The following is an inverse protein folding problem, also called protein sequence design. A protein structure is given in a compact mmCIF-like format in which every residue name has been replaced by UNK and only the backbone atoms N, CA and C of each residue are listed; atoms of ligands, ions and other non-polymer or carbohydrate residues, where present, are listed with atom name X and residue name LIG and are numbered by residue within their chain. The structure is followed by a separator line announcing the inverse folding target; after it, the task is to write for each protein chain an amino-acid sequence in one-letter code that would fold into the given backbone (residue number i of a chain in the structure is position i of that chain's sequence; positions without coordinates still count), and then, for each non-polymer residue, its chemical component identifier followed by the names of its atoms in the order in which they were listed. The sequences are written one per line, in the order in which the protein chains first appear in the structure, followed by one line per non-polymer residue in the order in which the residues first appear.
data_IF_464757407197
#
_entry.id   IF_464757407197
#
_cell.length_a   1.000
_cell.length_b   1.000
_cell.length_c   1.000
_cell.angle_alpha   90.00
_cell.angle_beta   90.00
_cell.angle_gamma   90.00
#
_symmetry.space_group_name_H-M   'P 1'
#
loop_
_entity.id
_entity.type
_entity.pdbx_description
1 polymer ?
#
# COMPACT_ATOMS: atom_id res chain seq x y z
N UNK A 1 18.82 7.40 4.64
CA UNK A 1 19.30 8.45 3.16
C UNK A 1 18.85 7.22 1.88
N UNK A 2 18.80 5.52 2.12
CA UNK A 2 18.82 4.98 0.74
C UNK A 2 17.68 4.54 0.87
N UNK A 3 16.84 4.03 1.73
CA UNK A 3 15.19 3.97 1.63
C UNK A 3 14.40 4.93 1.35
N UNK A 4 14.56 6.41 1.64
CA UNK A 4 13.99 7.47 1.40
C UNK A 4 14.25 7.78 -0.65
N UNK A 5 15.08 7.85 -1.01
CA UNK A 5 15.42 7.46 -2.54
C UNK A 5 14.07 6.66 -3.13
N UNK A 6 14.76 5.39 -2.40
CA UNK A 6 13.43 4.25 -3.18
C UNK A 6 12.01 4.71 -2.73
N UNK A 7 11.68 5.75 -1.84
CA UNK A 7 10.39 5.99 -1.35
C UNK A 7 10.20 7.15 -2.58
N UNK A 8 10.85 8.01 -3.15
CA UNK A 8 10.37 8.73 -3.94
C UNK A 8 10.25 8.07 -5.51
N UNK A 9 11.06 6.99 -5.89
CA UNK A 9 10.75 5.93 -7.17
C UNK A 9 9.45 5.07 -6.69
N UNK A 10 9.19 4.87 -5.63
CA UNK A 10 7.69 4.20 -5.22
C UNK A 10 6.66 5.23 -5.16
N UNK A 11 6.89 6.62 -4.95
CA UNK A 11 5.61 7.70 -5.04
C UNK A 11 5.88 8.23 -6.80
N UNK A 12 6.45 8.14 -7.81
CA UNK A 12 6.35 8.35 -8.63
C UNK A 12 5.61 7.18 -9.58
N UNK A 13 5.83 6.00 -8.74
CA UNK A 13 4.70 4.77 -9.36
C UNK A 13 3.20 4.86 -8.87
N UNK A 14 3.34 5.06 -7.55
CA UNK A 14 2.25 5.30 -7.16
C UNK A 14 1.54 6.64 -7.13
N UNK A 15 1.96 7.42 -7.67
CA UNK A 15 1.19 8.80 -8.75
C UNK A 15 0.73 8.25 -10.11
N UNK A 16 1.32 7.06 -10.67
CA UNK A 16 1.08 6.58 -12.19
C UNK A 16 -0.17 5.60 -12.05
N UNK A 17 0.55 4.55 -11.13
CA UNK A 17 -0.58 3.36 -11.19
C UNK A 17 -2.26 3.51 -11.09
N UNK A 18 -3.10 4.77 -10.22
CA UNK A 18 -4.33 4.67 -9.86
C UNK A 18 -4.74 5.07 -11.10
N UNK A 19 -4.11 5.64 -11.99
CA UNK A 19 -5.02 5.93 -13.63
C UNK A 19 -5.04 5.10 -14.14
N UNK A 20 -3.76 4.09 -14.14
CA UNK A 20 -3.65 2.31 -14.83
C UNK A 20 -4.83 1.94 -14.85
N UNK A 21 -4.90 1.80 -13.22
CA UNK A 21 -6.20 0.63 -12.73
C UNK A 21 -7.31 1.37 -13.15
N UNK A 22 -7.57 2.59 -12.67
CA UNK A 22 -8.42 3.12 -13.15
C UNK A 22 -9.54 2.93 -14.51
N UNK A 23 -8.56 2.57 -15.36
CA UNK A 23 -8.64 2.57 -17.02
C UNK A 23 -9.35 0.92 -16.99
N UNK A 24 -8.55 0.01 -16.59
CA UNK A 24 -8.88 -1.04 -16.49
C UNK A 24 -10.26 -1.63 -15.59
N UNK A 25 -10.43 -0.64 -14.72
CA UNK A 25 -11.73 -0.82 -13.68
C UNK A 25 -13.28 0.05 -14.43
N UNK A 26 -12.81 0.37 -15.91
CA UNK A 26 -13.75 0.62 -16.77
C UNK A 26 -14.31 -0.17 -17.70
N UNK A 27 -13.50 -1.76 -17.80
CA UNK A 27 -13.93 -3.45 -18.62
C UNK A 27 -14.15 -4.10 -17.81
N UNK A 28 -13.60 -4.14 -16.34
CA UNK A 28 -13.86 -5.39 -15.28
C UNK A 28 -14.40 -4.83 -13.91
N UNK A 29 -15.11 -5.46 -13.24
CA UNK A 29 -15.27 -5.33 -11.99
C UNK A 29 -14.16 -5.32 -10.85
N UNK A 30 -14.37 -4.68 -9.56
CA UNK A 30 -13.15 -4.06 -8.61
C UNK A 30 -13.07 -6.05 -8.29
N UNK A 31 -14.05 -6.64 -7.87
CA UNK A 31 -13.00 -7.91 -7.33
C UNK A 31 -12.16 -8.81 -8.57
N UNK A 32 -12.64 -8.57 -9.92
CA UNK A 32 -12.10 -9.66 -11.32
C UNK A 32 -10.87 -8.82 -11.50
N UNK A 33 -10.21 -7.33 -11.22
CA UNK A 33 -9.26 -6.63 -10.99
C UNK A 33 -8.26 -7.11 -9.92
N UNK A 34 -8.97 -7.02 -8.90
CA UNK A 34 -8.46 -7.72 -7.52
C UNK A 34 -7.90 -9.13 -8.06
N UNK A 35 -8.68 -9.86 -8.21
CA UNK A 35 -8.39 -11.56 -8.46
C UNK A 35 -6.98 -11.37 -9.62
N UNK A 36 -7.05 -10.83 -10.86
CA UNK A 36 -5.95 -10.38 -11.74
C UNK A 36 -4.84 -10.18 -11.25
N UNK A 37 -4.74 -9.28 -10.65
CA UNK A 37 -3.19 -8.67 -9.84
C UNK A 37 -2.98 -9.32 -8.90
N UNK A 38 -3.97 -9.95 -8.06
CA UNK A 38 -2.74 -10.86 -7.23
C UNK A 38 -2.40 -12.07 -7.90
N UNK A 39 -3.13 -12.71 -8.46
CA UNK A 39 -2.70 -13.39 -9.50
C UNK A 39 -1.52 -13.47 -10.36
N UNK A 40 -1.19 -12.37 -10.88
CA UNK A 40 -0.24 -11.76 -11.78
C UNK A 40 1.26 -12.09 -10.93
N UNK A 41 0.62 -11.10 -9.66
CA UNK A 41 1.86 -10.37 -8.39
C UNK A 41 2.43 -12.17 -8.34
N UNK A 42 1.50 -13.02 -7.89
CA UNK A 42 1.92 -14.30 -7.06
C UNK A 42 2.71 -15.26 -8.99
N UNK A 43 2.54 -15.28 -10.02
CA UNK A 43 3.11 -15.66 -10.96
C UNK A 43 4.67 -14.81 -11.08
N UNK A 44 4.58 -13.75 -10.90
CA UNK A 44 5.70 -13.16 -11.53
C UNK A 44 6.46 -13.26 -10.37
N UNK A 45 6.46 -13.39 -9.41
CA UNK A 45 7.14 -13.16 -8.13
C UNK A 45 7.55 -14.73 -8.02
N UNK A 46 6.88 -15.95 -8.02
CA UNK A 46 7.29 -17.09 -8.26
C UNK A 46 7.96 -17.71 -9.08
N UNK A 47 8.00 -17.26 -10.15
CA UNK A 47 8.65 -17.51 -11.12
C UNK A 47 10.05 -16.68 -10.92
N UNK A 48 10.31 -15.62 -10.51
CA UNK A 48 11.09 -14.73 -10.07
C UNK A 48 12.33 -16.17 -9.38
N UNK A 49 11.92 -16.41 -8.13
CA UNK A 49 11.93 -17.37 -6.82
C UNK A 49 12.48 -18.34 -7.57
N UNK A 50 11.67 -18.67 -8.46
CA UNK A 50 12.62 -20.12 -8.94
C UNK A 50 13.49 -19.79 -9.84
N UNK A 51 13.68 -19.41 -10.69
CA UNK A 51 14.51 -18.47 -12.00
C UNK A 51 16.11 -18.56 -10.73
N UNK A 52 15.60 -17.59 -9.70
CA UNK A 52 16.85 -17.43 -8.87
C UNK A 52 17.73 -18.31 -7.93
N UNK A 53 16.70 -19.58 -8.14
CA UNK A 53 17.05 -20.98 -6.83
C UNK A 53 16.60 -20.60 -5.60
N UNK A 54 16.09 -19.36 -5.38
CA UNK A 54 15.73 -19.28 -4.09
C UNK A 54 14.78 -20.17 -3.15
N UNK A 55 13.90 -20.99 -4.34
CA UNK A 55 12.51 -21.77 -3.32
C UNK A 55 13.37 -23.74 -3.24
N UNK A 56 13.76 -23.95 -2.01
CA UNK A 56 13.55 -25.05 -1.74
C UNK A 56 13.10 -25.55 -0.57
N UNK A 57 12.56 -26.93 -0.41
CA UNK A 57 11.85 -27.27 1.05
C UNK A 57 12.39 -26.85 1.81
N UNK A 58 13.66 -27.04 1.92
CA UNK A 58 14.32 -26.74 3.46
C UNK A 58 14.42 -25.32 3.48
N UNK A 59 14.65 -24.41 3.11
CA UNK A 59 14.36 -23.21 3.04
C UNK A 59 12.53 -22.46 3.23
N UNK A 60 11.75 -23.31 3.08
CA UNK A 60 10.28 -23.35 4.01
C UNK A 60 10.19 -23.72 5.20
N UNK A 61 10.60 -25.03 5.03
CA UNK A 61 10.32 -25.71 6.66
C UNK A 61 11.38 -24.77 7.42
N UNK A 62 12.60 -24.19 7.11
CA UNK A 62 13.44 -22.84 8.17
C UNK A 62 12.37 -21.83 8.33
N UNK A 63 11.80 -21.61 7.72
CA UNK A 63 11.09 -19.97 7.88
C UNK A 63 10.38 -19.91 9.86
N UNK A 64 11.55 -18.91 10.24
CA UNK A 64 10.36 -18.30 11.27
C UNK A 64 8.88 -18.20 11.19
N UNK A 65 8.43 -18.90 12.05
CA UNK A 65 6.46 -18.97 12.23
C UNK A 65 6.06 -17.03 12.88
N UNK A 66 7.03 -16.23 13.11
CA UNK A 66 6.68 -15.35 13.22
C UNK A 66 6.72 -14.09 12.48
N UNK A 67 7.60 -14.18 11.60
CA UNK A 67 7.52 -13.02 10.29
C UNK A 67 6.42 -13.25 9.35
N UNK A 68 5.96 -14.90 9.01
CA UNK A 68 4.73 -15.50 8.23
C UNK A 68 4.17 -14.98 9.43
N UNK A 69 3.13 -15.35 10.58
CA UNK A 69 2.11 -14.61 11.03
C UNK A 69 2.24 -13.27 10.98
N UNK A 70 3.45 -12.44 11.02
CA UNK A 70 2.88 -10.95 10.86
C UNK A 70 2.42 -10.51 9.33
N UNK A 71 3.00 -11.16 8.42
CA UNK A 71 2.95 -11.10 7.09
C UNK A 71 1.05 -11.82 6.75
N UNK A 72 0.65 -12.47 7.17
CA UNK A 72 -0.38 -13.67 7.03
C UNK A 72 -1.26 -12.21 6.97
N UNK A 73 -1.04 -11.42 8.73
CA UNK A 73 -2.11 -10.01 9.33
C UNK A 73 -2.41 -9.31 7.90
N UNK A 74 -0.98 -9.19 7.15
CA UNK A 74 -0.86 -7.64 6.26
C UNK A 74 -1.32 -8.33 4.63
N UNK A 75 -1.37 -9.22 5.02
CA UNK A 75 -1.88 -10.15 3.34
C UNK A 75 -3.23 -10.13 3.73
N UNK A 76 -4.05 -10.49 4.31
CA UNK A 76 -5.87 -9.91 4.68
C UNK A 76 -5.88 -8.70 4.20
N UNK A 77 -5.13 -7.92 5.29
CA UNK A 77 -5.92 -6.40 5.52
C UNK A 77 -5.09 -6.14 3.76
N UNK A 78 -4.51 -6.20 3.17
CA UNK A 78 -4.12 -6.03 1.71
C UNK A 78 -5.10 -6.32 0.63
N UNK A 79 -5.89 -7.38 0.56
CA UNK A 79 -6.73 -7.96 0.18
C UNK A 79 -7.72 -7.28 0.03
N UNK A 80 -8.22 -6.77 1.64
CA UNK A 80 -9.52 -6.24 1.71
C UNK A 80 -9.21 -4.79 1.23
N UNK A 81 -8.27 -4.22 2.07
CA UNK A 81 -7.53 -2.36 1.25
C UNK A 81 -7.55 -1.99 -0.01
N UNK A 82 -6.97 -3.33 -0.82
CA UNK A 82 -7.17 -2.87 -2.63
C UNK A 82 -8.42 -3.38 -2.88
N UNK A 83 -9.15 -4.47 -2.54
CA UNK A 83 -10.72 -4.09 -3.04
C UNK A 83 -11.47 -3.14 -2.31
N UNK A 84 -11.22 -2.07 -1.74
CA UNK A 84 -12.16 -0.75 -1.40
C UNK A 84 -11.16 0.24 -1.98
N UNK A 85 -10.32 0.08 -2.38
CA UNK A 85 -9.92 0.99 -3.23
C UNK A 85 -10.24 0.75 -4.51
N UNK A 86 -10.46 -0.10 -4.79
CA UNK A 86 -10.66 -0.55 -6.05
C UNK A 86 -12.04 -0.25 -7.01
N UNK A 87 -12.98 -0.40 -5.50
CA UNK A 87 -14.22 0.51 -5.58
C UNK A 87 -14.38 1.89 -5.55
N UNK A 88 -13.47 2.23 -4.56
CA UNK A 88 -13.43 3.90 -4.34
C UNK A 88 -12.87 4.82 -5.97
N UNK A 89 -11.71 4.29 -6.29
CA UNK A 89 -11.01 4.29 -7.52
C UNK A 89 -12.61 4.16 -8.81
N UNK A 90 -13.13 3.21 -8.78
CA UNK A 90 -14.62 2.58 -9.66
C UNK A 90 -15.51 4.20 -9.30
N UNK A 91 -15.59 4.49 -8.07
CA UNK A 91 -17.06 5.38 -7.42
C UNK A 91 -16.24 7.02 -8.05
N UNK A 92 -15.16 7.24 -8.10
CA UNK A 92 -14.20 8.60 -7.95
C UNK A 92 -13.25 8.87 -9.02
N UNK A 93 -12.42 9.93 -9.03
CA UNK A 93 -11.31 10.25 -9.63
C UNK A 93 -10.22 9.71 -9.04
N UNK A 94 -9.21 9.08 -9.52
CA UNK A 94 -7.60 8.71 -8.88
C UNK A 94 -7.02 10.01 -7.95
N UNK A 95 -6.85 10.81 -8.44
CA UNK A 95 -6.15 12.30 -7.96
C UNK A 95 -7.03 12.65 -6.96
N UNK A 96 -8.34 12.31 -6.45
CA UNK A 96 -9.13 12.72 -5.22
C UNK A 96 -8.77 11.56 -4.33
N UNK A 97 -9.09 9.94 -4.69
CA UNK A 97 -8.54 8.49 -4.22
C UNK A 97 -7.41 9.06 -3.29
N UNK A 98 -6.45 9.13 -4.18
CA UNK A 98 -5.02 9.24 -3.79
C UNK A 98 -4.48 9.55 -2.77
N UNK A 99 -4.75 11.31 -2.88
CA UNK A 99 -5.24 12.54 -2.38
C UNK A 99 -5.66 11.90 -0.70
N UNK A 100 -6.86 11.77 -0.69
CA UNK A 100 -7.71 11.23 0.94
C UNK A 100 -6.38 10.14 1.14
N UNK A 101 -6.58 9.51 0.72
CA UNK A 101 -5.60 7.70 1.12
C UNK A 101 -4.28 8.40 1.85
N UNK A 102 -3.57 9.52 1.12
CA UNK A 102 -2.19 10.25 1.49
C UNK A 102 -2.63 10.44 3.01
N UNK A 103 -3.72 10.55 3.83
CA UNK A 103 -3.82 10.28 5.24
C UNK A 103 -2.87 9.18 6.19
N UNK A 104 -2.63 7.76 5.15
CA UNK A 104 -2.09 7.06 5.78
C UNK A 104 -0.91 7.49 6.46
N UNK A 105 -0.03 8.16 6.69
CA UNK A 105 1.27 8.66 7.73
C UNK A 105 0.36 9.05 9.15
N UNK A 106 -0.32 9.64 9.02
CA UNK A 106 -1.12 9.91 10.44
C UNK A 106 -1.49 8.65 11.10
N UNK A 107 -1.81 7.64 10.31
CA UNK A 107 -2.59 6.16 11.19
C UNK A 107 -1.37 5.57 11.15
N UNK A 108 -0.13 5.87 10.72
CA UNK A 108 1.13 5.16 10.86
C UNK A 108 1.45 5.89 12.06
N UNK A 109 1.35 7.04 11.93
CA UNK A 109 2.25 7.70 13.79
C UNK A 109 1.50 7.20 14.79
N UNK A 110 -0.15 6.89 14.75
CA UNK A 110 -0.82 6.30 15.73
C UNK A 110 -0.47 4.73 16.15
N UNK A 111 -0.66 4.15 15.15
CA UNK A 111 0.07 3.02 15.30
C UNK A 111 1.03 2.35 15.89
N UNK A 112 2.15 3.13 15.06
CA UNK A 112 3.75 3.12 16.23
C UNK A 112 3.52 3.63 17.61
N UNK A 113 3.08 4.79 17.63
CA UNK A 113 2.93 5.18 19.21
C UNK A 113 2.23 4.28 19.94
N UNK A 114 0.93 3.26 19.90
CA UNK A 114 0.31 2.46 20.60
C UNK A 114 1.59 1.28 20.80
N UNK A 115 1.66 0.70 19.37
CA UNK A 115 2.86 -0.59 19.61
C UNK A 115 4.21 -0.23 20.32
N UNK A 116 4.24 1.13 20.18
CA UNK A 116 6.02 1.26 21.14
C UNK A 116 5.64 1.90 22.79
N UNK A 117 4.34 2.53 22.80
CA UNK A 117 3.93 3.17 24.24
C UNK A 117 4.47 3.92 24.50
N UNK A 118 5.23 4.59 23.38
CA UNK A 118 5.50 6.22 22.99
C UNK A 118 4.98 7.18 22.59
N UNK A 119 4.90 8.64 23.03
CA UNK A 119 4.30 9.70 22.88
C UNK A 119 5.32 10.24 21.53
N UNK A 120 4.36 10.67 20.37
CA UNK A 120 4.93 11.43 19.36
C UNK A 120 5.37 13.03 19.80
N UNK A 121 6.23 13.07 19.55
CA UNK A 121 6.88 14.22 19.53
C UNK A 121 6.27 15.29 19.19
N UNK A 122 6.24 16.44 19.52
CA UNK A 122 5.48 18.03 19.06
C UNK A 122 5.73 18.29 17.48
N UNK A 123 6.92 17.66 16.65
CA UNK A 123 7.49 17.86 15.74
C UNK A 123 6.78 17.03 14.32
N UNK A 124 6.55 15.68 15.18
CA UNK A 124 5.58 14.48 14.54
C UNK A 124 4.12 15.37 14.60
N UNK A 125 3.64 15.75 15.94
CA UNK A 125 2.06 15.87 15.29
C UNK A 125 2.40 17.50 14.35
N UNK A 126 3.19 18.18 14.44
CA UNK A 126 3.18 19.35 13.76
C UNK A 126 3.07 18.93 12.04
N UNK A 127 4.02 18.17 11.79
CA UNK A 127 3.98 17.72 10.58
C UNK A 127 2.96 16.69 10.15
N UNK A 128 2.44 16.01 10.70
CA UNK A 128 1.16 15.45 10.92
C UNK A 128 -0.18 16.66 10.50
N UNK A 129 -0.50 17.69 11.13
CA UNK A 129 -1.21 18.92 10.80
C UNK A 129 -0.59 19.15 9.56
N UNK A 130 0.18 19.41 9.02
CA UNK A 130 0.70 19.98 8.24
C UNK A 130 0.01 19.07 6.62
N UNK A 131 0.15 17.43 6.79
CA UNK A 131 0.03 16.93 5.96
C UNK A 131 -2.01 16.72 6.05
N UNK A 132 -2.72 16.98 6.73
CA UNK A 132 -4.02 17.72 7.08
C UNK A 132 -4.39 18.50 6.26
N UNK A 133 -3.11 19.80 6.32
CA UNK A 133 -3.72 21.00 5.61
C UNK A 133 -3.64 21.02 4.61
N UNK A 134 -2.37 20.04 3.72
CA UNK A 134 -1.86 19.79 2.49
C UNK A 134 -3.21 19.06 1.86
N UNK A 135 -3.53 17.90 1.94
CA UNK A 135 -4.58 17.46 1.67
C UNK A 135 -6.15 18.41 1.73
N UNK A 136 -6.50 19.01 2.65
CA UNK A 136 -7.78 20.24 2.59
C UNK A 136 -7.46 20.74 1.65
N UNK A 137 -6.04 21.72 1.09
CA UNK A 137 -5.73 22.60 0.38
C UNK A 137 -5.95 21.93 -1.23
N UNK A 138 -5.83 21.16 -1.41
CA UNK A 138 -5.44 20.55 -2.88
C UNK A 138 -6.90 19.99 -3.02
N UNK A 139 -7.77 19.27 -1.98
CA UNK A 139 -9.03 18.62 -2.56
C UNK A 139 -10.01 19.73 -2.48
N UNK A 140 -10.06 20.98 -2.11
CA UNK A 140 -10.83 22.12 -2.55
C UNK A 140 -10.86 22.67 -4.00
N UNK A 141 -9.86 21.96 -4.64
CA UNK A 141 -9.61 22.24 -6.34
C UNK A 141 -10.00 21.12 -7.28
N UNK A 142 -10.11 19.98 -6.68
CA UNK A 142 -10.14 19.06 -7.81
C UNK A 142 -12.33 18.25 -7.18
#
# INVERSE_FOLDING_TARGET
MKGEVLALIIAVMWGIFPIIEKKALNYIDPSTALFLIVSMNFLVISSLYILLGKISIESLKSLPLKPVLFLAVVSLGSVLSTYLYYKALKLSSPSKIVLITSIYPFFTIIANSVITRELPSIKILLGALFIFLGIYLVMDYL
#
